data_IF_037797066042
#
_entry.id   IF_037797066042
#
_cell.length_a   1.000
_cell.length_b   1.000
_cell.length_c   1.000
_cell.angle_alpha   90.00
_cell.angle_beta   90.00
_cell.angle_gamma   90.00
#
_symmetry.space_group_name_H-M   'P 1'
#
loop_
_entity.id
_entity.type
_entity.pdbx_description
1 polymer ?
#
# COMPACT_ATOMS: atom_id res chain seq x y z
N UNK A 1 -18.41 -2.42 7.36
CA UNK A 1 -19.67 -3.32 6.67
C UNK A 1 -20.56 -2.41 5.42
N UNK A 2 -21.12 -1.60 5.84
CA UNK A 2 -22.09 -0.51 4.88
C UNK A 2 -21.21 -0.16 3.55
N UNK A 3 -20.02 0.73 4.08
CA UNK A 3 -18.93 1.11 2.88
C UNK A 3 -18.21 0.03 2.10
N UNK A 4 -17.92 -1.35 2.61
CA UNK A 4 -17.55 -2.36 2.14
C UNK A 4 -18.74 -3.08 1.02
N UNK A 5 -19.93 -2.99 1.03
CA UNK A 5 -20.29 -3.63 0.39
C UNK A 5 -20.57 -2.51 -0.85
N UNK A 6 -21.06 -1.44 -0.55
CA UNK A 6 -21.30 -0.17 -1.48
C UNK A 6 -19.57 -0.19 -2.24
N UNK A 7 -18.94 -0.38 -1.71
CA UNK A 7 -17.41 -0.14 -2.52
C UNK A 7 -17.37 -1.59 -3.56
N UNK A 8 -17.45 -2.95 -3.15
CA UNK A 8 -17.99 -4.13 -3.58
C UNK A 8 -18.75 -4.14 -4.82
N UNK A 9 -19.96 -3.01 -4.51
CA UNK A 9 -20.81 -3.06 -5.89
C UNK A 9 -20.42 -1.97 -7.04
N UNK A 10 -20.19 -0.54 -6.35
CA UNK A 10 -19.25 0.03 -7.69
C UNK A 10 -18.44 -0.41 -8.42
N UNK A 11 -17.16 -1.83 -7.29
CA UNK A 11 -16.47 -1.35 -7.79
C UNK A 11 -17.05 -2.92 -9.25
N UNK A 12 -17.92 -3.61 -8.75
CA UNK A 12 -18.48 -4.33 -9.88
C UNK A 12 -18.68 -4.35 -10.98
N UNK A 13 -19.65 -3.06 -11.03
CA UNK A 13 -20.28 -2.87 -11.90
C UNK A 13 -20.19 -1.69 -12.70
N UNK A 14 -18.76 -1.43 -12.21
CA UNK A 14 -17.86 -0.56 -13.26
C UNK A 14 -16.42 -1.01 -13.92
N UNK A 15 -16.45 -2.55 -12.99
CA UNK A 15 -15.67 -3.29 -14.27
C UNK A 15 -14.04 -2.22 -13.48
N UNK A 16 -13.91 -1.40 -12.49
CA UNK A 16 -12.70 -1.43 -11.91
C UNK A 16 -11.96 -2.13 -11.07
N UNK A 17 -10.50 -2.03 -11.00
CA UNK A 17 -9.75 -2.78 -10.24
C UNK A 17 -9.17 -1.82 -9.45
N UNK A 18 -9.37 -2.65 -7.86
CA UNK A 18 -8.91 -1.85 -6.61
C UNK A 18 -7.42 -2.44 -6.29
N UNK A 19 -6.62 -1.78 -5.22
CA UNK A 19 -5.36 -2.11 -4.74
C UNK A 19 -5.53 -1.24 -3.73
N UNK A 20 -4.22 -1.54 -2.63
CA UNK A 20 -4.48 -1.02 -1.66
C UNK A 20 -2.74 -1.16 -0.91
N UNK A 21 -1.95 -0.45 -0.54
CA UNK A 21 -0.74 -0.27 0.29
C UNK A 21 -0.34 0.52 1.48
N UNK A 22 -0.12 -0.74 2.41
CA UNK A 22 -0.19 -0.46 3.71
C UNK A 22 1.07 -0.60 4.62
N UNK A 23 0.96 0.74 5.61
CA UNK A 23 2.39 0.66 6.70
C UNK A 23 1.40 -0.17 8.28
N UNK A 24 1.06 1.55 8.90
CA UNK A 24 0.17 1.02 10.38
C UNK A 24 -0.84 0.05 10.47
N UNK A 25 -1.67 -0.24 9.56
CA UNK A 25 -2.40 -1.18 9.30
C UNK A 25 -2.62 -2.33 9.35
N UNK A 26 -1.03 -2.58 8.83
CA UNK A 26 -0.80 -4.09 8.45
C UNK A 26 -1.17 -5.37 7.90
N UNK A 27 -2.17 -4.82 7.14
CA UNK A 27 -2.84 -6.08 6.61
C UNK A 27 -4.28 -6.12 6.65
N UNK A 28 -4.62 -5.32 8.08
CA UNK A 28 -5.91 -4.92 8.42
C UNK A 28 -7.01 -4.72 7.16
N UNK A 29 -6.51 -3.12 6.26
CA UNK A 29 -6.91 -2.66 4.93
C UNK A 29 -7.69 -3.87 4.01
N UNK A 30 -6.76 -4.46 3.89
CA UNK A 30 -6.29 -5.54 2.19
C UNK A 30 -7.25 -6.87 2.78
N UNK A 31 -7.47 -6.98 4.28
CA UNK A 31 -8.28 -8.41 4.79
C UNK A 31 -9.75 -7.49 4.59
N UNK A 32 -10.19 -6.56 5.28
CA UNK A 32 -11.08 -5.74 5.14
C UNK A 32 -11.79 -5.44 4.01
N UNK A 33 -11.06 -5.15 3.07
CA UNK A 33 -11.29 -5.08 1.26
C UNK A 33 -11.65 -6.53 0.47
N UNK A 34 -10.83 -7.43 0.88
CA UNK A 34 -10.73 -8.34 0.38
C UNK A 34 -12.05 -9.33 0.65
N UNK A 35 -12.73 -9.05 1.52
CA UNK A 35 -14.07 -9.38 2.28
C UNK A 35 -14.97 -9.40 1.90
N UNK A 36 -15.15 -8.35 0.64
CA UNK A 36 -16.08 -7.70 0.57
C UNK A 36 -16.67 -9.05 -1.08
N UNK A 37 -18.02 -8.32 -1.43
CA UNK A 37 -18.39 -9.43 -2.22
C UNK A 37 -17.71 -9.73 -3.66
N UNK A 38 -17.51 -10.59 -4.39
CA UNK A 38 -16.85 -10.79 -5.31
C UNK A 38 -15.93 -9.89 -5.74
N UNK A 39 -15.19 -10.34 -4.25
CA UNK A 39 -13.33 -9.15 -4.21
C UNK A 39 -12.72 -9.81 -5.11
N UNK A 40 -12.78 -11.25 -5.73
CA UNK A 40 -11.72 -11.86 -6.99
C UNK A 40 -11.95 -11.12 -7.99
N UNK A 41 -13.05 -10.30 -8.51
CA UNK A 41 -13.25 -9.95 -9.79
C UNK A 41 -12.39 -8.32 -9.51
N UNK A 42 -12.69 -7.73 -8.50
CA UNK A 42 -12.28 -6.14 -9.03
C UNK A 42 -11.33 -6.02 -7.81
N UNK A 43 -10.57 -6.86 -6.59
CA UNK A 43 -9.77 -6.26 -5.83
C UNK A 43 -8.71 -6.77 -6.17
N UNK A 44 -7.49 -6.32 -6.83
CA UNK A 44 -6.15 -6.87 -7.41
C UNK A 44 -5.21 -7.03 -6.17
N UNK A 45 -5.31 -6.76 -4.70
CA UNK A 45 -4.49 -7.34 -3.65
C UNK A 45 -3.82 -6.53 -3.04
N UNK A 46 -3.23 -6.02 -2.11
CA UNK A 46 -2.16 -5.28 -1.42
C UNK A 46 -1.21 -5.73 -0.97
N UNK A 47 -0.18 -4.94 -0.52
CA UNK A 47 1.06 -4.99 -0.26
C UNK A 47 1.15 -4.18 1.22
N UNK A 48 1.91 -4.76 2.32
CA UNK A 48 2.26 -4.33 3.54
C UNK A 48 3.58 -4.02 3.37
N UNK A 49 4.16 -2.58 3.86
CA UNK A 49 5.26 -2.04 3.31
C UNK A 49 5.32 -1.49 5.05
N UNK A 50 5.92 -2.38 5.91
CA UNK A 50 5.88 -1.44 7.38
C UNK A 50 7.25 -0.70 7.43
N UNK A 51 8.31 -1.28 7.18
CA UNK A 51 9.66 -0.53 7.14
C UNK A 51 10.12 0.03 6.09
N UNK A 52 10.58 1.68 6.11
CA UNK A 52 11.11 2.05 5.26
C UNK A 52 12.11 2.01 3.83
N UNK A 53 12.94 1.06 3.57
CA UNK A 53 13.19 0.18 2.97
C UNK A 53 12.61 -0.79 2.10
N UNK A 54 11.23 -1.41 2.74
CA UNK A 54 10.34 -1.94 2.04
C UNK A 54 9.40 -1.26 0.85
N UNK A 55 8.77 -0.15 1.49
CA UNK A 55 8.21 0.79 0.83
C UNK A 55 9.52 1.44 -0.44
N UNK A 56 10.71 1.64 -0.15
CA UNK A 56 11.44 2.02 -1.20
C UNK A 56 11.51 1.20 -2.31
N UNK A 57 12.18 -0.47 -2.00
CA UNK A 57 12.28 -1.22 -2.63
C UNK A 57 10.98 -1.72 -3.69
N UNK A 58 9.89 -1.73 -2.95
CA UNK A 58 8.69 -2.39 -3.16
C UNK A 58 7.84 -1.38 -4.20
N UNK A 59 7.91 -0.39 -3.28
CA UNK A 59 6.59 0.85 -3.41
C UNK A 59 7.49 1.83 -3.85
N UNK A 60 8.83 2.04 -4.44
CA UNK A 60 9.24 3.07 -5.19
C UNK A 60 9.66 4.44 -4.87
N UNK A 61 9.33 3.75 -3.16
CA UNK A 61 9.24 5.55 -2.36
C UNK A 61 10.75 6.29 -2.53
N UNK A 62 11.36 7.30 -2.65
CA UNK A 62 12.40 8.31 -2.78
C UNK A 62 13.19 7.95 -1.48
N UNK A 63 14.11 7.68 -1.50
CA UNK A 63 15.08 7.68 -0.75
C UNK A 63 14.64 8.89 0.20
N UNK A 64 15.03 8.95 1.54
CA UNK A 64 14.96 10.14 2.38
C UNK A 64 13.99 10.67 2.82
N UNK A 65 12.70 10.76 2.25
CA UNK A 65 11.48 10.81 2.11
C UNK A 65 10.64 10.67 3.25
N UNK A 66 9.97 11.67 4.48
CA UNK A 66 9.69 11.09 5.25
C UNK A 66 8.52 10.40 5.70
N UNK A 67 8.21 8.90 6.26
CA UNK A 67 7.50 7.90 6.23
C UNK A 67 6.21 8.23 7.06
N UNK A 68 6.06 9.80 7.09
CA UNK A 68 4.95 10.23 7.80
C UNK A 68 4.54 11.40 6.89
N UNK A 69 4.80 11.87 5.82
CA UNK A 69 4.28 12.96 5.03
C UNK A 69 3.70 12.83 4.53
N UNK A 70 2.98 13.97 3.66
CA UNK A 70 1.80 13.46 1.97
C UNK A 70 2.44 13.01 1.11
N UNK A 71 4.02 13.44 0.86
CA UNK A 71 4.85 12.68 -0.08
C UNK A 71 4.80 11.59 0.09
N UNK A 72 4.98 11.14 1.10
CA UNK A 72 5.64 9.28 1.11
C UNK A 72 3.83 8.73 0.90
N UNK A 73 2.72 9.15 1.58
CA UNK A 73 1.44 8.60 1.15
C UNK A 73 0.97 8.74 -0.14
N UNK A 74 1.35 10.03 -1.25
CA UNK A 74 1.33 9.86 -2.47
C UNK A 74 2.02 8.94 -3.20
N UNK A 75 3.19 9.24 -3.13
CA UNK A 75 4.61 7.81 -3.96
C UNK A 75 3.94 6.86 -3.70
N UNK A 76 3.58 6.00 -2.19
CA UNK A 76 3.13 4.82 -2.00
C UNK A 76 2.08 4.49 -3.11
N UNK A 77 0.97 5.29 -3.28
CA UNK A 77 -0.48 4.79 -3.49
C UNK A 77 -0.09 5.00 -5.46
N UNK A 78 1.19 5.72 -5.87
CA UNK A 78 1.39 5.44 -7.50
C UNK A 78 1.93 4.42 -7.45
N UNK A 79 3.22 4.43 -6.48
CA UNK A 79 3.73 3.01 -6.69
C UNK A 79 3.29 1.62 -6.84
N UNK A 80 1.96 1.47 -5.81
CA UNK A 80 1.27 0.21 -5.61
C UNK A 80 -0.38 0.76 -7.10
N UNK A 81 -0.32 1.90 -6.93
CA UNK A 81 -1.33 1.40 -8.55
C UNK A 81 -0.63 0.91 -9.66
N UNK A 82 0.63 1.28 -10.03
CA UNK A 82 0.95 0.40 -11.26
C UNK A 82 1.73 -0.82 -10.90
N UNK A 83 1.85 -1.26 -9.93
CA UNK A 83 2.41 -2.88 -9.21
C UNK A 83 1.04 -3.63 -9.52
N UNK A 84 -0.28 -2.87 -9.34
CA UNK A 84 -1.33 -3.94 -9.53
C UNK A 84 -2.28 -3.80 -10.74
N UNK A 85 -1.31 -2.94 -11.65
CA UNK A 85 -2.36 -2.53 -12.89
C UNK A 85 -4.03 -2.32 -12.67
N UNK A 86 -3.87 -1.64 -11.27
CA UNK A 86 -4.89 -1.04 -10.67
C UNK A 86 -5.66 0.53 -11.08
N UNK A 87 -7.00 0.44 -11.29
CA UNK A 87 -7.60 1.95 -11.38
C UNK A 87 -7.51 2.70 -10.40
N UNK A 88 -7.93 2.41 -9.00
CA UNK A 88 -8.11 3.06 -8.03
C UNK A 88 -6.92 2.78 -6.92
N UNK A 89 -6.00 3.41 -5.82
CA UNK A 89 -4.99 2.84 -5.22
C UNK A 89 -5.65 3.93 -4.03
N UNK A 90 -5.84 3.00 -2.77
CA UNK A 90 -5.65 4.04 -1.36
C UNK A 90 -4.50 3.54 -0.68
N UNK A 91 -3.28 4.25 0.04
CA UNK A 91 -2.04 3.71 0.90
C UNK A 91 -2.74 4.53 2.36
N UNK A 92 -1.77 3.36 3.31
CA UNK A 92 -1.90 3.79 5.06
C UNK A 92 -0.60 4.13 5.22
N UNK A 93 -0.76 5.18 6.29
CA UNK A 93 1.02 5.67 6.61
C UNK A 93 0.79 6.24 7.51
N UNK A 94 1.70 6.10 8.80
CA UNK A 94 1.34 7.78 10.28
C UNK A 94 1.83 6.56 11.61
N UNK A 95 1.76 7.66 12.43
CA UNK A 95 1.64 6.96 13.48
C UNK A 95 0.95 6.34 14.56
N UNK A 96 0.54 4.94 14.61
CA UNK A 96 -0.04 4.30 15.01
C UNK A 96 -0.88 4.63 16.36
N UNK A 97 1.05 4.65 17.38
CA UNK A 97 0.67 5.15 18.48
C UNK A 97 1.72 3.80 19.34
N UNK A 98 1.57 3.98 20.74
CA UNK A 98 0.92 5.02 21.90
C UNK A 98 1.61 6.29 21.93
N UNK A 99 3.06 6.03 21.29
CA UNK A 99 3.91 7.35 21.48
C UNK A 99 4.03 7.69 20.10
N UNK A 100 4.31 9.64 19.87
CA UNK A 100 4.95 9.98 19.29
C UNK A 100 6.43 9.15 18.49
N UNK A 101 6.25 9.11 17.31
CA UNK A 101 7.12 8.53 16.41
C UNK A 101 7.79 9.61 15.40
N UNK A 102 9.21 10.04 14.71
CA UNK A 102 9.85 10.92 14.06
C UNK A 102 9.23 12.07 14.13
N UNK A 103 9.12 12.64 15.35
CA UNK A 103 8.69 14.24 15.56
C UNK A 103 7.11 14.04 15.23
N UNK A 104 6.27 13.35 14.94
CA UNK A 104 4.81 13.31 14.50
C UNK A 104 3.95 12.71 15.68
N UNK A 105 2.95 13.35 16.30
CA UNK A 105 2.07 13.22 17.62
C UNK A 105 1.67 11.52 16.90
N UNK A 106 1.78 10.33 18.19
CA UNK A 106 0.63 9.53 17.98
C UNK A 106 -0.81 10.08 17.51
N UNK A 107 -1.47 8.98 16.20
CA UNK A 107 -2.82 9.27 15.82
C UNK A 107 -2.82 10.09 14.78
N UNK A 108 -1.36 10.08 14.36
CA UNK A 108 -1.23 11.28 12.50
C UNK A 108 -1.32 9.75 11.55
N UNK A 109 -2.48 10.13 10.67
CA UNK A 109 -2.33 8.91 9.74
C UNK A 109 -2.75 9.91 8.46
N UNK A 110 -1.91 9.36 7.48
CA UNK A 110 -1.84 10.32 5.82
C UNK A 110 -2.53 8.95 4.96
N UNK A 111 -3.49 8.95 4.51
CA UNK A 111 -4.22 8.21 3.53
C UNK A 111 -3.77 9.00 2.12
N UNK A 112 -2.92 8.18 1.49
CA UNK A 112 -2.64 8.81 -0.23
C UNK A 112 -3.76 7.91 -0.99
N UNK A 113 -4.00 8.24 -2.49
CA UNK A 113 -4.31 7.72 -2.87
C UNK A 113 -3.84 8.05 -4.56
N UNK A 114 -4.04 6.90 -5.48
CA UNK A 114 -3.93 7.48 -6.95
C UNK A 114 -5.02 6.57 -7.59
N UNK A 115 -4.93 7.24 -8.80
CA UNK A 115 -5.95 7.13 -9.77
C UNK A 115 -5.11 7.09 -11.22
N UNK A 116 -5.35 6.68 -12.25
CA UNK A 116 -5.24 6.91 -13.98
C UNK A 116 -5.07 9.11 -14.16
N UNK A 117 -5.74 9.27 -13.43
CA UNK A 117 -6.59 10.94 -13.89
C UNK A 117 -5.29 11.66 -12.48
N UNK A 118 -5.23 11.49 -11.35
CA UNK A 118 -4.32 12.02 -10.37
C UNK A 118 -3.81 11.37 -9.30
N UNK A 119 -3.63 11.80 -8.41
CA UNK A 119 -2.86 11.34 -7.19
C UNK A 119 -3.23 12.30 -6.41
N UNK A 120 -3.24 11.71 -4.93
CA UNK A 120 -3.51 13.14 -3.78
C UNK A 120 -3.54 12.28 -2.25
N UNK A 121 -3.86 12.92 -1.23
CA UNK A 121 -3.99 12.37 -0.17
C UNK A 121 -5.01 13.39 0.79
N UNK A 122 -5.12 12.61 1.95
CA UNK A 122 -5.93 12.79 3.53
C UNK A 122 -5.07 13.04 4.54
N UNK A 123 -5.30 13.76 5.19
CA UNK A 123 -4.52 13.91 6.46
C UNK A 123 -5.10 14.32 7.73
N UNK A 124 -5.23 12.80 8.88
CA UNK A 124 -5.88 12.69 10.20
C UNK A 124 -5.24 13.16 10.81
N UNK A 125 -6.19 13.35 12.41
CA UNK A 125 -5.14 13.20 13.77
C UNK A 125 -6.21 12.34 14.38
N UNK A 126 -6.44 11.31 14.16
CA UNK A 126 -7.08 10.15 15.29
C UNK A 126 -6.35 10.19 16.92
N UNK A 127 -7.68 10.01 17.43
CA UNK A 127 -7.72 9.84 19.34
C UNK A 127 -8.26 8.64 19.63
N UNK A 128 -7.17 8.13 20.43
CA UNK A 128 -7.59 7.04 21.30
C UNK A 128 -6.62 5.98 21.26
N UNK A 129 -6.95 4.87 21.64
CA UNK A 129 -5.60 3.38 21.62
C UNK A 129 -5.07 3.03 20.17
N UNK A 130 -4.00 2.91 20.45
CA UNK A 130 -3.73 2.03 18.73
C UNK A 130 -4.64 1.36 17.96
N UNK A 131 -5.24 0.54 18.61
CA UNK A 131 -6.01 -0.27 18.04
C UNK A 131 -7.51 0.86 17.42
N UNK A 132 -7.70 1.09 18.18
CA UNK A 132 -8.93 2.47 17.84
C UNK A 132 -8.48 3.28 16.64
N UNK A 133 -7.27 3.82 16.47
CA UNK A 133 -6.64 4.42 15.36
C UNK A 133 -6.40 3.66 14.15
N UNK A 134 -6.05 2.40 14.57
CA UNK A 134 -6.03 1.42 13.17
C UNK A 134 -7.43 1.22 12.43
N UNK A 135 -8.35 0.85 13.51
CA UNK A 135 -10.01 0.69 13.10
C UNK A 135 -10.86 2.05 12.71
N UNK A 136 -10.32 2.76 12.67
CA UNK A 136 -10.96 4.68 12.08
C UNK A 136 -9.97 4.96 11.05
N UNK A 137 -8.62 4.46 11.11
CA UNK A 137 -8.06 4.34 9.46
C UNK A 137 -8.09 3.58 8.26
N UNK A 138 -8.82 1.92 8.73
CA UNK A 138 -9.14 1.40 7.98
C UNK A 138 -10.64 1.74 7.27
N UNK A 139 -11.63 2.39 8.35
CA UNK A 139 -12.71 3.03 8.23
C UNK A 139 -12.72 3.97 7.03
N UNK A 140 -11.68 5.09 7.15
CA UNK A 140 -11.75 6.36 6.23
C UNK A 140 -11.15 5.53 4.99
N UNK A 141 -9.88 4.85 4.93
CA UNK A 141 -9.58 4.25 3.57
C UNK A 141 -10.72 3.58 2.82
N UNK A 142 -11.28 2.85 3.55
CA UNK A 142 -12.75 2.49 2.85
C UNK A 142 -13.45 3.10 2.18
N UNK A 143 -14.23 4.39 2.69
CA UNK A 143 -14.36 5.15 2.62
C UNK A 143 -13.96 5.90 1.56
N UNK A 144 -12.69 6.53 1.49
CA UNK A 144 -12.05 6.94 0.67
C UNK A 144 -11.65 6.27 -1.10
N UNK A 145 -11.78 4.77 -0.98
CA UNK A 145 -12.38 4.04 -2.10
C UNK A 145 -13.37 3.84 -3.03
N UNK A 146 -14.21 3.79 -2.07
CA UNK A 146 -15.74 4.38 -2.56
C UNK A 146 -16.01 5.74 -3.23
N UNK A 147 -15.57 6.50 -2.32
CA UNK A 147 -15.30 8.14 -3.05
C UNK A 147 -14.73 7.64 -4.72
N UNK A 148 -13.73 7.43 -4.69
CA UNK A 148 -12.78 6.99 -5.62
C UNK A 148 -13.50 6.51 -6.86
N UNK A 149 -13.58 5.69 -6.71
CA UNK A 149 -14.59 4.28 -7.48
C UNK A 149 -15.74 4.99 -8.31
N UNK A 150 -16.71 5.84 -6.81
CA UNK A 150 -17.63 6.46 -7.94
C UNK A 150 -17.50 7.36 -8.49
N UNK A 151 -16.36 8.07 -8.58
CA UNK A 151 -15.92 9.40 -9.20
C UNK A 151 -14.96 9.23 -10.98
N UNK A 152 -14.42 8.36 -10.79
CA UNK A 152 -13.84 7.83 -12.07
C UNK A 152 -14.89 7.46 -13.21
N UNK A 153 -14.44 7.16 -14.04
CA UNK A 153 -14.57 6.98 -15.62
C UNK A 153 -15.13 4.91 -15.32
N UNK A 154 -16.24 4.57 -15.98
CA UNK A 154 -16.24 2.86 -15.69
C UNK A 154 -14.77 2.36 -16.67
N UNK A 155 -14.32 1.39 -16.44
CA UNK A 155 -13.17 0.87 -17.09
C UNK A 155 -13.51 0.59 -19.06
N UNK A 156 -12.69 0.85 -19.55
CA UNK A 156 -12.95 0.25 -20.88
C UNK A 156 -12.55 -1.33 -20.57
N UNK A 157 -12.61 -1.92 -21.69
CA UNK A 157 -12.88 -3.71 -21.83
C UNK A 157 -10.82 -3.61 -21.32
N UNK A 158 -10.83 -4.24 -20.21
CA UNK A 158 -9.42 -4.62 -20.08
C UNK A 158 -8.47 -5.34 -21.17
N UNK A 159 -7.73 -4.82 -22.03
CA UNK A 159 -7.05 -6.50 -22.64
C UNK A 159 -6.53 -7.77 -21.90
N UNK A 160 -7.04 -8.81 -22.27
CA UNK A 160 -6.69 -9.64 -21.58
C UNK A 160 -5.45 -9.98 -21.59
N UNK A 161 -5.04 -9.54 -20.78
CA UNK A 161 -3.49 -10.21 -20.59
C UNK A 161 -2.94 -11.47 -20.21
N UNK A 162 -2.75 -12.23 -20.67
CA UNK A 162 -1.57 -13.40 -20.04
C UNK A 162 -0.47 -12.44 -19.47
N UNK A 163 -0.81 -12.57 -18.72
CA UNK A 163 0.87 -12.12 -17.71
C UNK A 163 2.07 -12.80 -18.35
N UNK A 164 2.19 -11.91 -19.16
CA UNK A 164 4.00 -11.63 -19.86
C UNK A 164 5.01 -11.76 -18.65
N UNK A 165 5.54 -12.86 -17.77
CA UNK A 165 6.23 -12.55 -17.23
C UNK A 165 6.78 -11.50 -15.71
N UNK A 166 6.36 -11.56 -14.76
CA UNK A 166 6.54 -11.10 -13.61
C UNK A 166 8.33 -11.67 -14.04
N UNK A 167 8.89 -10.81 -14.17
CA UNK A 167 10.42 -11.01 -13.44
C UNK A 167 10.87 -11.28 -12.89
N UNK A 168 11.25 -12.63 -12.46
CA UNK A 168 10.94 -12.94 -10.96
C UNK A 168 11.97 -12.18 -10.22
N UNK A 169 11.70 -11.80 -8.72
CA UNK A 169 12.58 -10.62 -7.88
C UNK A 169 13.77 -11.52 -7.60
N UNK A 170 14.98 -10.45 -8.42
CA UNK A 170 16.14 -10.83 -8.28
C UNK A 170 16.54 -11.12 -7.08
N UNK A 171 16.49 -12.97 -6.37
CA UNK A 171 17.35 -13.52 -5.39
C UNK A 171 18.81 -12.70 -5.33
N UNK A 172 19.12 -11.63 -5.11
CA UNK A 172 20.03 -11.50 -4.53
C UNK A 172 20.32 -11.99 -3.09
N UNK A 173 20.82 -12.82 -3.23
CA UNK A 173 21.89 -14.04 -2.37
C UNK A 173 23.14 -12.69 -1.87
N UNK A 174 23.60 -12.38 -0.82
CA UNK A 174 24.41 -12.08 -0.47
C UNK A 174 25.57 -13.24 -0.42
N UNK A 175 26.62 -12.62 -1.44
CA UNK A 175 27.52 -13.50 -1.79
C UNK A 175 28.32 -14.53 -0.93
N UNK A 176 28.03 -15.69 -0.99
CA UNK A 176 29.40 -16.74 -0.32
C UNK A 176 30.13 -16.60 -1.29
N UNK A 177 31.21 -15.91 -1.31
CA UNK A 177 32.25 -15.57 -1.61
C UNK A 177 33.57 -14.25 -0.77
N UNK A 178 33.75 -14.78 0.60
CA UNK A 178 34.72 -14.36 1.54
C UNK A 178 34.83 -14.97 2.44
N UNK A 179 35.34 -15.88 1.81
CA UNK A 179 35.94 -17.13 2.88
C UNK A 179 36.46 -18.00 2.57
N UNK A 180 37.53 -17.76 1.73
CA UNK A 180 38.78 -18.53 1.04
C UNK A 180 40.15 -17.98 1.19
N UNK A 181 40.25 -17.16 1.98
CA UNK A 181 41.98 -16.25 2.01
C UNK A 181 42.25 -16.24 3.33
N UNK A 182 43.10 -16.39 3.99
CA UNK A 182 43.52 -16.63 5.34
C UNK A 182 43.74 -18.51 5.62
N UNK A 183 44.31 -19.43 5.08
CA UNK A 183 45.11 -20.09 5.01
C UNK A 183 46.40 -20.59 4.27
N UNK A 184 47.15 -19.55 4.67
CA UNK A 184 48.87 -19.84 4.10
C UNK A 184 49.51 -18.61 3.99
N UNK A 185 50.49 -18.31 5.62
CA UNK A 185 51.72 -17.93 5.96
C UNK A 185 51.80 -18.02 7.44
N UNK A 186 52.45 -19.18 7.90
CA UNK A 186 53.16 -18.88 9.02
C UNK A 186 53.55 -20.31 9.14
N UNK A 187 54.86 -21.11 9.15
CA UNK A 187 55.83 -21.88 9.01
C UNK A 187 57.34 -21.22 8.21
N UNK A 188 57.79 -20.10 9.37
CA UNK A 188 59.52 -20.11 9.48
C UNK A 188 59.15 -19.66 10.81
#
# INVERSE_FOLDING_TARGET
MEELRRLAELAGDRGLRICVAESLTSGRLASTVGAGENASEWFGGGVVAYITAVKERVLGLVPGTDPYSPACAEQLATGALALFDADVCVTTTGVGGPGPEGGHPAGTVLLGWATSEAVGHRSFVFSGSPDEVLDATVEAAVRLLAFHVETLRPAGPRRGGTQEGISPIRSGAPGADAAASAASRSAS
#
